data_IF_370459557617
#
_entry.id   IF_370459557617
#
_cell.length_a   1.000
_cell.length_b   1.000
_cell.length_c   1.000
_cell.angle_alpha   90.00
_cell.angle_beta   90.00
_cell.angle_gamma   90.00
#
_symmetry.space_group_name_H-M   'P 1'
#
loop_
_entity.id
_entity.type
_entity.pdbx_description
1 polymer ?
#
# COMPACT_ATOMS: atom_id res chain seq x y z
N UNK A 1 4.62 38.88 -23.53
CA UNK A 1 4.18 38.03 -21.90
C UNK A 1 3.74 36.92 -22.21
N UNK A 2 4.18 35.61 -21.74
CA UNK A 2 3.42 34.76 -21.71
C UNK A 2 2.26 34.98 -20.90
N UNK A 3 0.46 34.12 -21.27
CA UNK A 3 -0.33 33.91 -20.93
C UNK A 3 -0.50 33.05 -19.73
N UNK A 4 -0.57 33.05 -18.59
CA UNK A 4 -0.62 31.99 -17.58
C UNK A 4 -1.51 30.91 -17.32
N UNK A 5 -2.60 31.60 -18.08
CA UNK A 5 -4.24 30.85 -18.30
C UNK A 5 -3.96 29.80 -19.46
N UNK A 6 -2.89 30.23 -20.48
CA UNK A 6 -2.96 29.64 -21.87
C UNK A 6 -2.11 28.80 -21.14
N UNK A 7 -0.84 28.67 -20.38
CA UNK A 7 0.14 27.51 -19.99
C UNK A 7 -0.34 26.65 -19.24
N UNK A 8 -1.30 26.79 -18.15
CA UNK A 8 -1.90 26.37 -17.65
C UNK A 8 -2.97 24.86 -18.47
N UNK A 9 -3.61 25.72 -19.33
CA UNK A 9 -4.15 24.95 -20.11
C UNK A 9 -3.52 23.96 -21.09
N UNK A 10 -2.61 23.91 -21.14
CA UNK A 10 -1.88 23.71 -21.97
C UNK A 10 -1.64 22.30 -21.27
N UNK A 11 -0.33 22.47 -20.15
CA UNK A 11 -0.38 21.51 -19.13
C UNK A 11 -1.56 20.19 -18.28
N UNK A 12 -2.70 20.64 -18.51
CA UNK A 12 -3.44 20.19 -18.39
C UNK A 12 -4.16 19.46 -19.48
N UNK A 13 -4.32 19.55 -20.47
CA UNK A 13 -4.05 19.07 -21.62
C UNK A 13 -3.36 18.24 -21.84
N UNK A 14 -1.61 17.87 -21.62
CA UNK A 14 -0.92 17.49 -21.49
C UNK A 14 -1.04 15.96 -20.55
N UNK A 15 -1.37 16.04 -19.16
CA UNK A 15 -1.86 15.30 -18.17
C UNK A 15 -3.12 14.85 -18.22
N UNK A 16 -3.75 14.89 -18.68
CA UNK A 16 -5.33 14.31 -18.77
C UNK A 16 -5.70 13.03 -19.61
N UNK A 17 -4.74 12.82 -20.62
CA UNK A 17 -4.44 11.25 -20.35
C UNK A 17 -4.18 10.24 -19.18
N UNK A 18 -3.33 10.86 -18.69
CA UNK A 18 -2.84 10.26 -17.10
C UNK A 18 -4.06 10.00 -16.40
N UNK A 19 -4.79 11.14 -15.92
CA UNK A 19 -6.03 11.39 -15.18
C UNK A 19 -6.85 10.20 -15.39
N UNK A 20 -7.75 10.44 -16.95
CA UNK A 20 -8.22 9.09 -17.11
C UNK A 20 -7.75 7.83 -17.04
N UNK A 21 -6.35 7.49 -17.17
CA UNK A 21 -5.95 6.24 -16.94
C UNK A 21 -6.15 5.78 -15.21
N UNK A 22 -5.84 6.64 -14.58
CA UNK A 22 -5.83 6.85 -13.13
C UNK A 22 -7.05 6.48 -12.75
N UNK A 23 -8.20 7.30 -13.11
CA UNK A 23 -9.50 7.47 -12.69
C UNK A 23 -9.81 5.54 -13.17
N UNK A 24 -9.21 5.50 -14.62
CA UNK A 24 -9.54 3.72 -14.69
C UNK A 24 -9.28 2.68 -13.70
N UNK A 25 -7.71 2.56 -13.43
CA UNK A 25 -7.22 1.98 -12.30
C UNK A 25 -7.61 1.81 -10.64
N UNK A 26 -8.08 3.36 -10.52
CA UNK A 26 -8.83 3.65 -9.35
C UNK A 26 -9.97 2.42 -9.26
N UNK A 27 -11.25 2.34 -9.93
CA UNK A 27 -11.90 1.69 -10.66
C UNK A 27 -11.86 0.04 -10.73
N UNK A 28 -10.92 -0.18 -10.63
CA UNK A 28 -10.26 -1.72 -11.16
C UNK A 28 -10.00 -1.92 -9.60
N UNK A 29 -8.74 -1.32 -8.56
CA UNK A 29 -8.73 -1.25 -7.53
C UNK A 29 -9.97 -1.28 -6.75
N UNK A 30 -10.48 -0.40 -6.72
CA UNK A 30 -11.84 -0.67 -5.43
C UNK A 30 -12.90 -1.86 -6.04
N UNK A 31 -12.74 -2.40 -7.00
CA UNK A 31 -13.42 -3.39 -7.42
C UNK A 31 -12.80 -4.92 -7.20
N UNK A 32 -11.75 -4.58 -7.13
CA UNK A 32 -10.47 -5.98 -6.62
C UNK A 32 -11.08 -5.87 -4.96
N UNK A 33 -10.63 -4.63 -4.56
CA UNK A 33 -10.59 -4.72 -2.90
C UNK A 33 -11.93 -5.13 -2.58
N UNK A 34 -12.84 -4.68 -3.04
CA UNK A 34 -14.33 -5.51 -2.61
C UNK A 34 -14.61 -6.59 -2.76
N UNK A 35 -13.59 -7.67 -3.61
CA UNK A 35 -13.82 -9.26 -4.26
C UNK A 35 -13.44 -9.83 -3.35
N UNK A 36 -12.34 -9.02 -2.35
CA UNK A 36 -11.47 -10.00 -1.91
C UNK A 36 -11.95 -9.57 0.26
N UNK A 37 -13.01 -8.73 0.30
CA UNK A 37 -12.95 -8.60 1.69
C UNK A 37 -13.14 -10.00 2.39
N UNK A 38 -14.42 -10.81 1.69
CA UNK A 38 -14.63 -12.43 2.01
C UNK A 38 -13.64 -13.25 2.19
N UNK A 39 -12.29 -13.00 1.53
CA UNK A 39 -11.29 -14.12 1.64
C UNK A 39 -10.85 -13.68 2.23
N UNK A 40 -10.71 -13.03 2.90
CA UNK A 40 -9.11 -11.88 4.28
C UNK A 40 -10.05 -12.60 5.70
N UNK A 41 -11.62 -12.99 5.56
CA UNK A 41 -12.46 -13.45 6.66
C UNK A 41 -13.37 -12.31 7.09
N UNK A 42 -13.74 -11.38 5.99
CA UNK A 42 -14.66 -10.35 6.87
C UNK A 42 -13.72 -8.92 6.80
N UNK A 43 -14.91 -8.03 7.83
CA UNK A 43 -14.59 -7.22 8.35
C UNK A 43 -13.91 -7.66 9.34
N UNK A 44 -12.66 -7.00 9.18
CA UNK A 44 -11.82 -6.42 10.54
C UNK A 44 -11.67 -4.92 10.89
N UNK A 45 -12.35 -4.11 10.51
CA UNK A 45 -11.96 -2.26 10.81
C UNK A 45 -10.72 -2.02 9.71
N UNK A 46 -10.28 -1.31 10.24
CA UNK A 46 -8.84 -0.75 9.61
C UNK A 46 -7.87 -1.57 9.43
N UNK A 47 -7.75 -2.33 9.87
CA UNK A 47 -6.60 -3.50 9.07
C UNK A 47 -6.85 -4.59 8.48
N UNK A 48 -8.58 -4.53 8.05
CA UNK A 48 -8.85 -5.01 6.48
C UNK A 48 -8.58 -4.68 5.54
N UNK A 49 -9.15 -2.44 5.80
CA UNK A 49 -8.48 -1.94 4.38
C UNK A 49 -7.50 -1.94 4.55
N UNK A 50 -6.69 -1.88 5.01
CA UNK A 50 -5.08 -1.37 4.91
C UNK A 50 -4.29 -2.44 4.80
N UNK A 51 -4.86 -4.22 4.88
CA UNK A 51 -4.76 -5.50 3.91
C UNK A 51 -5.19 -5.42 2.78
N UNK A 52 -5.94 -5.15 2.41
CA UNK A 52 -6.71 -4.84 1.07
C UNK A 52 -6.06 -4.45 0.57
N UNK A 53 -5.89 -2.55 0.85
CA UNK A 53 -5.47 -1.77 -0.39
C UNK A 53 -3.73 -1.93 -0.16
N UNK A 54 -2.71 -2.98 0.49
CA UNK A 54 -1.37 -3.51 0.22
C UNK A 54 -1.42 -4.40 -0.61
N UNK A 55 -2.34 -5.20 -0.45
CA UNK A 55 -2.41 -6.38 -1.89
C UNK A 55 -2.84 -5.96 -3.09
N UNK A 56 -3.74 -4.79 -3.10
CA UNK A 56 -4.39 -3.90 -4.29
C UNK A 56 -3.07 -3.15 -5.16
N UNK A 57 -2.19 -3.04 -4.29
CA UNK A 57 -1.14 -1.84 -4.89
C UNK A 57 0.16 -2.70 -5.53
N UNK A 58 0.07 -3.86 -5.77
CA UNK A 58 0.64 -4.95 -7.28
C UNK A 58 0.07 -4.37 -8.18
N UNK A 59 -0.98 -4.47 -8.52
CA UNK A 59 -1.55 -4.27 -9.69
C UNK A 59 -1.43 -3.27 -10.29
N UNK A 60 -1.85 -1.92 -9.07
CA UNK A 60 -1.95 -0.66 -9.07
C UNK A 60 -0.04 -0.14 -9.42
N UNK A 61 0.82 -0.21 -8.66
CA UNK A 61 2.16 -0.36 -9.05
C UNK A 61 2.38 -0.32 -10.74
N UNK A 62 2.11 -1.83 -10.97
CA UNK A 62 2.27 -2.22 -12.18
C UNK A 62 1.59 -1.95 -13.46
N UNK A 63 0.56 -1.30 -12.69
CA UNK A 63 -0.62 -0.05 -13.77
C UNK A 63 0.39 0.81 -14.07
N UNK A 64 0.91 1.77 -12.96
CA UNK A 64 1.36 2.91 -13.07
C UNK A 64 3.18 2.45 -13.91
N UNK A 65 3.59 1.41 -13.63
CA UNK A 65 4.79 0.73 -14.33
C UNK A 65 4.67 1.08 -15.51
N UNK A 66 3.71 0.27 -16.00
CA UNK A 66 3.26 0.26 -17.58
C UNK A 66 3.20 1.28 -18.17
N UNK A 67 2.58 2.33 -17.46
CA UNK A 67 1.89 3.82 -18.52
C UNK A 67 3.25 4.59 -18.17
N UNK A 68 4.15 4.60 -16.82
CA UNK A 68 5.76 5.22 -17.38
C UNK A 68 6.60 4.94 -18.41
N UNK A 69 6.18 3.43 -18.61
CA UNK A 69 7.23 3.43 -19.93
C UNK A 69 6.58 2.83 -21.63
N UNK A 70 5.81 4.19 -21.31
CA UNK A 70 4.87 4.37 -22.41
C UNK A 70 5.45 5.51 -23.26
N UNK A 71 6.32 5.80 -24.35
CA UNK A 71 7.39 6.30 -24.63
C UNK A 71 6.42 7.47 -25.78
N UNK A 72 5.04 6.84 -26.28
CA UNK A 72 4.50 7.74 -26.89
C UNK A 72 3.60 8.81 -25.73
N UNK A 73 3.24 8.50 -24.84
CA UNK A 73 2.92 9.31 -24.11
C UNK A 73 3.58 10.78 -23.29
N UNK A 74 3.04 12.06 -23.52
CA UNK A 74 3.55 13.37 -23.14
C UNK A 74 4.32 13.23 -21.80
N UNK A 75 6.20 13.65 -21.39
CA UNK A 75 6.69 13.86 -20.51
C UNK A 75 6.22 14.03 -19.44
N UNK A 76 5.23 15.59 -19.37
CA UNK A 76 4.34 15.46 -18.36
C UNK A 76 3.57 14.66 -17.74
N UNK A 77 2.52 13.85 -18.25
CA UNK A 77 1.96 12.95 -17.84
C UNK A 77 2.55 11.46 -17.21
N UNK A 78 3.97 11.15 -18.03
CA UNK A 78 4.77 10.35 -16.91
C UNK A 78 5.57 10.88 -16.25
N UNK A 79 5.63 12.18 -15.70
CA UNK A 79 6.33 12.35 -14.73
C UNK A 79 5.70 12.40 -13.59
N UNK A 80 4.49 13.02 -13.88
CA UNK A 80 3.06 13.19 -12.69
C UNK A 80 2.53 11.33 -12.53
N UNK A 81 2.96 10.15 -13.33
CA UNK A 81 2.89 9.03 -12.94
C UNK A 81 3.77 8.46 -12.53
N UNK A 82 4.92 9.15 -12.13
CA UNK A 82 5.81 8.69 -11.55
C UNK A 82 6.01 9.32 -10.06
N UNK A 83 5.71 10.25 -9.82
CA UNK A 83 5.05 10.66 -8.45
C UNK A 83 3.84 10.09 -7.83
N UNK A 84 3.08 9.86 -8.13
CA UNK A 84 1.97 8.84 -8.17
C UNK A 84 2.45 7.52 -7.83
N UNK A 85 3.20 6.80 -8.60
CA UNK A 85 4.21 6.08 -8.26
C UNK A 85 4.53 5.80 -6.75
N UNK A 86 5.56 7.18 -6.61
CA UNK A 86 6.24 7.42 -5.01
C UNK A 86 5.58 6.96 -4.02
N UNK A 87 4.03 8.32 -4.07
CA UNK A 87 3.18 8.14 -2.99
C UNK A 87 2.66 7.01 -3.11
N UNK A 88 2.07 6.42 -3.93
CA UNK A 88 1.50 4.57 -3.61
C UNK A 88 2.53 3.72 -3.06
N UNK A 89 3.73 3.88 -3.71
CA UNK A 89 4.54 3.02 -2.57
C UNK A 89 4.78 3.71 -0.93
N UNK A 90 4.97 4.93 -0.72
CA UNK A 90 5.08 5.67 0.63
C UNK A 90 3.66 5.23 1.19
N UNK A 91 2.78 4.94 0.74
CA UNK A 91 1.59 5.03 1.49
C UNK A 91 1.29 3.86 1.64
N UNK A 92 1.73 2.64 0.84
CA UNK A 92 1.91 1.20 1.20
C UNK A 92 3.08 0.57 2.43
N UNK A 93 4.21 1.07 2.60
CA UNK A 93 4.92 1.24 3.43
C UNK A 93 4.43 1.78 4.76
N UNK A 94 3.32 2.97 5.27
CA UNK A 94 2.95 2.82 6.24
C UNK A 94 1.79 2.27 6.25
N UNK A 95 0.98 1.70 5.36
CA UNK A 95 -0.04 0.59 5.44
C UNK A 95 0.54 -0.73 6.63
N UNK A 96 1.80 -1.31 5.73
CA UNK A 96 2.39 -2.09 6.48
C UNK A 96 2.53 -1.75 7.64
N UNK A 97 3.35 -0.66 8.44
CA UNK A 97 3.16 -0.33 9.41
C UNK A 97 1.94 -0.26 10.73
N UNK A 98 0.99 0.05 10.10
CA UNK A 98 0.21 -0.06 10.96
C UNK A 98 -0.51 -0.69 10.93
N UNK A 99 -1.11 -1.48 9.79
CA UNK A 99 -1.46 -2.76 9.81
C UNK A 99 -1.00 -3.95 10.62
N UNK A 100 0.41 -4.17 10.48
CA UNK A 100 1.40 -5.20 11.67
C UNK A 100 1.27 -4.83 12.72
N UNK A 101 0.97 -3.40 13.39
CA UNK A 101 0.98 -3.19 15.01
C UNK A 101 -0.61 -3.09 15.52
N UNK A 102 -1.24 -3.02 14.99
CA UNK A 102 -2.56 -3.35 15.07
C UNK A 102 -3.38 -4.87 14.95
N UNK A 103 -2.88 -5.82 13.84
CA UNK A 103 -3.40 -7.03 13.92
C UNK A 103 -3.90 -7.94 15.30
N UNK A 104 -2.72 -7.76 15.91
CA UNK A 104 -2.63 -8.19 17.33
C UNK A 104 -3.87 -8.25 17.79
N UNK A 105 -4.35 -6.69 17.59
CA UNK A 105 -5.66 -6.54 18.71
C UNK A 105 -6.88 -6.99 18.14
N UNK A 106 -6.73 -7.90 17.00
CA UNK A 106 -8.03 -8.74 16.96
C UNK A 106 -8.25 -9.66 16.86
N UNK A 107 -9.58 -10.38 17.05
CA UNK A 107 -9.89 -11.71 17.78
C UNK A 107 -8.60 -12.30 16.78
N UNK A 108 -8.85 -14.10 17.69
CA UNK A 108 -7.89 -14.52 17.19
C UNK A 108 -7.49 -15.42 15.86
N UNK A 109 -9.34 -15.67 15.58
CA UNK A 109 -9.83 -16.36 13.84
C UNK A 109 -9.04 -15.25 13.31
N UNK A 110 -9.21 -13.52 13.38
CA UNK A 110 -9.00 -12.72 12.37
C UNK A 110 -7.80 -12.56 12.35
N UNK A 111 -7.00 -12.41 13.35
CA UNK A 111 -5.73 -12.66 13.48
C UNK A 111 -4.80 -13.00 12.74
N UNK A 112 -5.04 -14.53 12.85
CA UNK A 112 -4.12 -15.53 12.25
C UNK A 112 -4.50 -15.16 10.10
N UNK A 113 -5.14 -15.14 9.56
CA UNK A 113 -5.29 -14.79 8.82
C UNK A 113 -4.95 -13.45 8.07
N UNK A 114 -5.35 -12.53 8.59
CA UNK A 114 -4.39 -11.49 8.57
C UNK A 114 -3.23 -10.87 8.80
N UNK A 115 -2.43 -11.88 9.76
CA UNK A 115 -1.37 -12.11 9.82
C UNK A 115 -0.64 -12.44 9.01
N UNK A 116 -0.99 -14.03 8.37
CA UNK A 116 -0.31 -14.39 7.47
C UNK A 116 -0.57 -13.56 5.98
N UNK A 117 -1.55 -13.11 6.08
CA UNK A 117 -2.01 -12.09 4.66
C UNK A 117 -0.72 -11.26 4.64
N UNK A 118 -0.60 -10.27 5.89
CA UNK A 118 0.20 -9.26 5.83
C UNK A 118 2.13 -9.87 5.97
N UNK A 119 2.23 -10.86 6.29
CA UNK A 119 3.23 -11.56 6.17
C UNK A 119 3.80 -11.61 4.41
N UNK A 120 3.19 -12.84 4.08
CA UNK A 120 3.11 -13.26 2.70
C UNK A 120 2.89 -12.13 1.68
N UNK A 121 2.32 -10.80 2.19
CA UNK A 121 2.60 -9.99 1.17
C UNK A 121 3.36 -9.21 1.56
N UNK A 122 3.97 -8.81 2.87
CA UNK A 122 5.26 -8.04 2.84
C UNK A 122 6.50 -8.93 2.31
N UNK A 123 6.70 -10.02 2.27
CA UNK A 123 7.89 -10.86 1.43
C UNK A 123 7.77 -10.40 -0.05
N UNK A 124 7.09 -11.01 -0.71
CA UNK A 124 6.42 -9.98 -1.84
C UNK A 124 6.85 -8.82 -2.71
N UNK A 125 6.45 -7.77 -1.03
CA UNK A 125 6.41 -6.28 -1.64
C UNK A 125 8.32 -5.94 -1.65
N UNK A 126 8.43 -6.57 -0.74
CA UNK A 126 10.14 -6.12 -0.31
C UNK A 126 11.21 -6.68 -1.12
N UNK A 127 10.60 -8.41 -1.89
CA UNK A 127 11.25 -8.78 -3.10
C UNK A 127 11.69 -7.72 -4.57
N UNK A 128 10.22 -7.13 -4.64
CA UNK A 128 9.81 -6.43 -5.75
C UNK A 128 10.23 -4.93 -6.03
N UNK A 129 9.70 -4.40 -4.91
CA UNK A 129 10.02 -3.24 -4.93
C UNK A 129 11.64 -2.69 -3.66
N UNK A 130 11.89 -3.93 -2.96
CA UNK A 130 12.74 -3.41 -1.91
C UNK A 130 13.91 -2.22 -2.23
N UNK A 131 15.09 -2.92 -2.92
CA UNK A 131 15.86 -1.88 -3.54
C UNK A 131 15.06 -0.43 -4.39
N UNK A 132 14.40 0.05 -4.30
CA UNK A 132 13.67 1.58 -4.63
C UNK A 132 13.02 2.29 -3.53
N UNK A 133 13.10 1.43 -2.44
CA UNK A 133 12.39 2.17 -1.37
C UNK A 133 13.17 2.94 -0.80
N UNK A 134 13.08 4.39 -0.30
CA UNK A 134 13.91 5.29 0.75
C UNK A 134 14.12 4.56 2.10
N UNK A 135 14.83 5.21 2.78
CA UNK A 135 15.72 4.64 3.54
C UNK A 135 14.27 4.90 4.73
N UNK A 136 13.05 5.85 4.81
CA UNK A 136 11.78 6.05 5.80
C UNK A 136 11.03 5.20 5.47
N UNK A 137 10.75 4.30 4.45
CA UNK A 137 9.93 3.61 4.02
C UNK A 137 10.40 2.57 4.14
N UNK A 138 11.93 2.17 4.57
CA UNK A 138 12.34 0.81 5.11
C UNK A 138 12.42 1.17 6.72
N UNK A 139 12.20 1.90 7.05
CA UNK A 139 12.25 2.30 8.21
C UNK A 139 10.73 1.73 8.69
N UNK A 140 9.81 2.73 8.25
CA UNK A 140 8.51 1.84 8.52
C UNK A 140 8.42 0.76 8.35
N UNK A 141 8.32 0.09 7.28
CA UNK A 141 8.62 -1.64 7.54
C UNK A 141 8.92 -2.47 8.79
N UNK A 142 10.28 -1.85 8.94
CA UNK A 142 10.66 -2.25 9.95
C UNK A 142 9.89 -2.34 11.51
N UNK A 143 9.28 -0.78 11.54
CA UNK A 143 9.02 -0.58 12.79
C UNK A 143 7.39 -0.87 12.93
N UNK A 144 6.79 -1.55 11.97
CA UNK A 144 5.89 -2.51 11.79
C UNK A 144 5.88 -3.84 12.16
N UNK A 145 6.99 -4.72 12.09
CA UNK A 145 7.52 -5.67 12.35
C UNK A 145 8.06 -5.79 13.41
N UNK A 146 8.70 -5.17 14.02
CA UNK A 146 9.58 -4.57 15.57
C UNK A 146 8.34 -5.25 16.54
N UNK A 147 7.20 -3.67 16.45
CA UNK A 147 5.67 -3.63 17.28
C UNK A 147 4.92 -5.03 16.90
N UNK A 148 4.88 -5.43 16.09
CA UNK A 148 4.18 -7.16 15.91
C UNK A 148 4.89 -8.29 16.38
N UNK A 149 6.62 -8.52 16.61
CA UNK A 149 7.00 -9.27 16.83
C UNK A 149 6.79 -9.05 18.21
N UNK A 150 7.13 -7.56 19.28
CA UNK A 150 7.48 -7.50 20.57
C UNK A 150 5.74 -7.87 21.06
N UNK A 151 4.21 -7.43 20.75
CA UNK A 151 3.75 -8.14 21.08
C UNK A 151 2.98 -9.71 21.06
N UNK A 152 3.92 -10.03 19.90
CA UNK A 152 3.57 -12.09 19.77
C UNK A 152 4.59 -12.42 21.14
N UNK A 153 5.67 -11.79 21.58
CA UNK A 153 6.45 -12.26 22.31
C UNK A 153 5.70 -12.02 23.09
N UNK A 154 4.95 -11.10 23.84
CA UNK A 154 4.56 -10.75 25.00
C UNK A 154 3.46 -11.41 25.12
N UNK A 155 2.64 -11.84 24.59
CA UNK A 155 1.47 -12.93 24.25
C UNK A 155 2.38 -14.44 24.99
N UNK A 156 3.43 -14.59 24.46
CA UNK A 156 3.46 -16.17 24.60
C UNK A 156 4.85 -16.17 25.85
N UNK A 157 4.84 -14.72 26.32
CA UNK A 157 5.35 -14.71 28.45
C UNK A 157 4.38 -15.76 29.19
N UNK A 158 5.28 -16.44 29.83
CA UNK A 158 3.93 -17.07 30.91
C UNK A 158 4.11 -15.78 32.17
N UNK A 159 2.71 -15.90 32.29
CA UNK A 159 1.98 -14.88 33.82
C UNK A 159 3.20 -15.96 34.80
N UNK A 160 4.09 -14.83 35.12
CA UNK A 160 4.49 -15.45 36.39
C UNK A 160 3.28 -15.06 37.72
N UNK A 161 2.64 -15.80 37.69
CA UNK A 161 1.68 -16.15 38.82
C UNK A 161 2.20 -16.28 40.46
N UNK A 162 1.92 -14.60 40.64
CA UNK A 162 2.08 -14.50 41.81
C UNK A 162 1.37 -15.66 43.17
N UNK A 163 1.57 -16.56 43.70
CA UNK A 163 1.37 -17.18 44.18
C UNK A 163 0.98 -16.55 45.72
N UNK A 164 0.18 -16.49 46.34
CA UNK A 164 -0.08 -16.10 48.06
C UNK A 164 0.80 -16.79 48.59
#
# INVERSE_FOLDING_TARGET
MRDPNAERQQYLALIQHFTDFRDNIDQERAAFNTSIIDKLGGSAGEVDRMTRDIISSFSYTKGLTHYINQDNYPAEAREVAKEHLADTLDKTCQQFKLALREVNSLPTTQRKTYSEALKATLETFTEQYGKELSESQHRALQGGLESYQYQVNKAHSPSRGFSP
#
